data_IF_025043425676
#
_entry.id   IF_025043425676
#
_cell.length_a   1.000
_cell.length_b   1.000
_cell.length_c   1.000
_cell.angle_alpha   90.00
_cell.angle_beta   90.00
_cell.angle_gamma   90.00
#
_symmetry.space_group_name_H-M   'P 1'
#
loop_
_entity.id
_entity.type
_entity.pdbx_description
1 polymer ?
#
# COMPACT_ATOMS: atom_id res chain seq x y z
N UNK A 1 10.84 28.95 -2.36
CA UNK A 1 10.32 27.59 -2.00
C UNK A 1 10.36 26.79 -3.93
N UNK A 2 10.95 25.50 -3.33
CA UNK A 2 11.30 24.69 -4.73
C UNK A 2 10.44 24.56 -5.95
N UNK A 3 10.23 24.78 -7.03
CA UNK A 3 8.89 24.37 -8.07
C UNK A 3 7.52 25.21 -7.73
N UNK A 4 7.87 26.45 -7.49
CA UNK A 4 6.43 26.78 -7.13
C UNK A 4 5.03 26.72 -8.26
N UNK A 5 5.77 26.50 -8.91
CA UNK A 5 4.58 25.47 -10.16
C UNK A 5 4.04 24.14 -10.00
N UNK A 6 5.06 23.64 -9.58
CA UNK A 6 4.27 22.65 -9.74
C UNK A 6 3.47 22.58 -8.02
N UNK A 7 3.83 23.28 -7.14
CA UNK A 7 3.04 23.71 -6.01
C UNK A 7 1.74 23.73 -5.47
N UNK A 8 1.50 25.00 -7.28
CA UNK A 8 0.20 25.48 -7.52
C UNK A 8 -0.39 24.36 -8.28
N UNK A 9 -0.09 23.27 -8.89
CA UNK A 9 -0.43 22.60 -9.88
C UNK A 9 -1.35 21.23 -8.89
N UNK A 10 -0.10 20.82 -7.95
CA UNK A 10 -0.51 19.80 -7.14
C UNK A 10 -1.81 20.08 -6.13
N UNK A 11 -2.43 21.52 -5.47
CA UNK A 11 -3.23 21.70 -4.81
C UNK A 11 -4.92 20.80 -5.45
N UNK A 12 -4.74 21.24 -7.01
CA UNK A 12 -6.37 20.88 -7.44
C UNK A 12 -6.04 19.55 -8.05
N UNK A 13 -5.16 18.98 -8.67
CA UNK A 13 -4.91 17.98 -9.36
C UNK A 13 -5.81 16.81 -9.37
N UNK A 14 -6.91 16.37 -9.69
CA UNK A 14 -7.22 14.89 -9.04
C UNK A 14 -7.00 13.60 -9.88
N UNK A 15 -5.73 13.78 -11.26
CA UNK A 15 -5.19 12.99 -12.44
C UNK A 15 -6.34 12.91 -13.56
N UNK A 16 -5.92 12.31 -14.77
CA UNK A 16 -6.17 11.89 -15.87
C UNK A 16 -7.30 11.75 -16.12
N UNK A 17 -7.72 10.02 -15.79
CA UNK A 17 -8.67 9.56 -15.95
C UNK A 17 -9.75 9.81 -14.89
N UNK A 18 -11.13 9.32 -15.64
CA UNK A 18 -12.48 9.31 -13.96
C UNK A 18 -12.11 8.05 -13.57
N UNK A 19 -13.32 7.97 -12.53
CA UNK A 19 -13.46 6.41 -12.09
C UNK A 19 -14.38 5.88 -12.76
N UNK A 20 -14.21 4.74 -12.78
CA UNK A 20 -15.05 3.40 -14.29
C UNK A 20 -16.32 3.58 -13.23
N UNK A 21 -17.18 3.72 -14.01
CA UNK A 21 -18.83 3.91 -13.36
C UNK A 21 -19.21 2.79 -12.47
N UNK A 22 -18.84 1.69 -12.84
CA UNK A 22 -18.93 0.43 -12.29
C UNK A 22 -17.90 0.06 -11.02
N UNK A 23 -17.14 0.78 -10.76
CA UNK A 23 -15.85 1.13 -9.76
C UNK A 23 -15.76 0.50 -8.54
N UNK A 24 -16.80 1.00 -7.66
CA UNK A 24 -17.38 0.90 -6.38
C UNK A 24 -18.65 -0.89 -6.15
N UNK A 25 -19.06 -0.90 -7.31
CA UNK A 25 -19.67 -2.37 -7.47
C UNK A 25 -18.74 -3.42 -7.64
N UNK A 26 -18.15 -3.16 -8.73
CA UNK A 26 -16.69 -4.19 -8.85
C UNK A 26 -15.76 -4.75 -7.41
N UNK A 27 -15.46 -3.44 -7.32
CA UNK A 27 -14.62 -3.69 -5.55
C UNK A 27 -15.28 -4.68 -4.76
N UNK A 28 -16.80 -4.11 -4.46
CA UNK A 28 -17.63 -4.58 -3.52
C UNK A 28 -18.02 -6.04 -3.58
N UNK A 29 -17.73 -6.24 -5.07
CA UNK A 29 -18.01 -8.08 -5.76
C UNK A 29 -16.88 -8.73 -5.50
N UNK A 30 -15.99 -7.84 -5.23
CA UNK A 30 -14.21 -9.19 -5.25
C UNK A 30 -14.29 -9.33 -4.30
N UNK A 31 -14.28 -8.13 -2.92
CA UNK A 31 -14.46 -8.30 -1.51
C UNK A 31 -15.57 -9.04 -0.87
N UNK A 32 -16.51 -9.01 -1.38
CA UNK A 32 -17.51 -9.80 -1.21
C UNK A 32 -18.01 -11.90 -2.12
N UNK A 33 -16.75 -11.85 -2.89
CA UNK A 33 -16.78 -13.24 -3.44
C UNK A 33 -15.14 -13.98 -2.44
N UNK A 34 -14.17 -13.18 -2.07
CA UNK A 34 -13.40 -13.23 -1.32
C UNK A 34 -14.19 -14.05 -0.17
N UNK A 35 -13.21 -15.21 0.82
CA UNK A 35 -13.19 -15.71 2.37
C UNK A 35 -12.75 -14.40 2.96
N UNK A 36 -13.35 -14.01 3.73
CA UNK A 36 -12.50 -13.45 5.15
C UNK A 36 -11.60 -14.10 6.02
N UNK A 37 -12.34 -15.20 5.93
CA UNK A 37 -11.43 -16.01 6.97
C UNK A 37 -11.20 -16.78 6.02
N UNK A 38 -9.85 -16.53 5.09
CA UNK A 38 -9.31 -18.25 4.63
C UNK A 38 -8.52 -18.87 5.64
N UNK A 39 -8.41 -20.43 5.34
CA UNK A 39 -7.45 -21.07 6.07
C UNK A 39 -6.41 -20.22 6.24
N UNK A 40 -6.04 -19.86 7.25
CA UNK A 40 -4.52 -19.78 7.55
C UNK A 40 -3.61 -20.41 9.04
N UNK A 41 -2.65 -20.38 9.31
CA UNK A 41 -1.48 -21.07 10.25
C UNK A 41 -0.35 -20.35 10.55
N UNK A 42 -1.20 -20.00 12.02
CA UNK A 42 -0.59 -18.91 12.94
C UNK A 42 0.62 -19.39 13.93
N UNK A 43 2.12 -19.58 13.98
CA UNK A 43 2.95 -20.19 14.64
C UNK A 43 3.92 -19.31 15.41
N UNK A 44 3.64 -19.24 16.74
CA UNK A 44 4.51 -18.39 17.65
C UNK A 44 6.18 -19.23 17.32
N UNK A 45 6.80 -17.83 17.43
CA UNK A 45 7.97 -17.78 17.21
C UNK A 45 8.69 -17.05 18.66
N UNK A 46 10.05 -18.10 19.19
CA UNK A 46 10.75 -17.41 20.08
C UNK A 46 11.85 -16.55 19.16
N UNK A 47 12.02 -15.42 19.67
CA UNK A 47 12.57 -14.50 19.53
C UNK A 47 13.34 -13.46 20.59
N UNK A 48 13.35 -14.50 21.99
CA UNK A 48 14.29 -14.01 22.81
C UNK A 48 13.97 -12.95 23.98
N UNK A 49 12.65 -12.16 23.40
CA UNK A 49 12.25 -10.78 23.96
C UNK A 49 11.27 -10.91 24.80
N UNK A 50 11.54 -10.96 26.37
CA UNK A 50 10.70 -11.48 26.93
C UNK A 50 9.33 -10.81 27.22
N UNK A 51 8.72 -9.59 26.58
CA UNK A 51 8.07 -8.04 26.82
C UNK A 51 6.87 -8.24 25.67
N UNK A 52 7.31 -9.46 24.39
CA UNK A 52 6.84 -9.69 23.14
C UNK A 52 6.50 -11.04 22.69
N UNK A 53 4.98 -11.10 21.74
CA UNK A 53 4.92 -12.51 21.24
C UNK A 53 5.36 -12.38 19.86
N UNK A 54 6.03 -13.13 19.45
CA UNK A 54 6.32 -12.97 17.66
C UNK A 54 5.37 -14.10 17.09
N UNK A 55 5.12 -13.50 15.79
CA UNK A 55 4.54 -14.87 14.72
C UNK A 55 4.83 -15.00 13.31
N UNK A 56 4.58 -15.84 12.85
CA UNK A 56 4.46 -16.46 11.55
C UNK A 56 2.91 -16.75 11.31
N UNK A 57 2.55 -15.99 9.90
CA UNK A 57 1.29 -16.03 9.77
C UNK A 57 1.30 -16.48 8.33
N UNK A 58 0.48 -17.66 7.99
CA UNK A 58 0.62 -17.72 6.02
C UNK A 58 -0.94 -18.11 5.74
N UNK A 59 -1.34 -17.80 5.22
CA UNK A 59 -2.99 -18.07 4.64
C UNK A 59 -3.05 -18.29 3.25
N UNK A 60 -4.51 -18.85 2.56
CA UNK A 60 -4.72 -19.00 1.41
C UNK A 60 -5.20 -17.11 0.71
N UNK A 61 -4.16 -16.80 0.24
CA UNK A 61 -4.62 -15.84 -0.60
C UNK A 61 -5.81 -16.01 -2.19
N UNK A 62 -6.23 -14.94 -2.70
CA UNK A 62 -7.16 -15.25 -4.24
C UNK A 62 -5.74 -15.88 -5.09
N UNK A 63 -6.70 -16.82 -5.65
CA UNK A 63 -6.07 -17.59 -6.67
C UNK A 63 -5.20 -18.22 -6.57
N UNK A 64 -5.44 -19.44 -5.55
CA UNK A 64 -4.03 -20.22 -5.07
C UNK A 64 -2.95 -20.10 -4.33
N UNK A 65 -2.54 -18.35 -4.10
CA UNK A 65 -1.80 -17.68 -3.71
C UNK A 65 -1.37 -17.78 -2.81
N UNK A 66 -0.44 -18.26 -1.66
CA UNK A 66 -0.02 -18.38 -0.16
C UNK A 66 0.62 -16.70 0.56
N UNK A 67 -0.11 -16.41 1.09
CA UNK A 67 0.49 -15.07 1.54
C UNK A 67 1.08 -14.78 2.89
N UNK A 68 2.44 -14.89 3.38
CA UNK A 68 2.84 -14.78 4.55
C UNK A 68 3.10 -13.31 5.05
N UNK A 69 3.46 -13.55 6.36
CA UNK A 69 3.21 -12.20 7.07
C UNK A 69 3.97 -12.51 8.61
N UNK A 70 4.70 -11.42 9.27
CA UNK A 70 4.85 -11.51 10.04
C UNK A 70 4.45 -10.97 11.59
N UNK A 71 4.23 -11.62 12.41
CA UNK A 71 3.43 -10.16 13.76
C UNK A 71 4.25 -10.30 15.00
N UNK A 72 4.26 -9.03 15.41
CA UNK A 72 4.66 -9.09 16.77
C UNK A 72 3.50 -8.27 17.59
N UNK A 73 3.80 -8.99 18.72
CA UNK A 73 2.29 -8.38 19.56
C UNK A 73 2.58 -7.84 21.11
N UNK A 74 3.01 -6.89 21.75
CA UNK A 74 3.18 -6.92 22.77
C UNK A 74 2.50 -7.58 23.90
N UNK A 75 2.96 -7.95 25.15
CA UNK A 75 2.93 -8.71 25.80
C UNK A 75 1.57 -7.70 27.01
N UNK A 76 0.34 -8.12 26.74
CA UNK A 76 -0.55 -7.25 27.50
C UNK A 76 -1.66 -8.42 27.61
N UNK A 77 -2.45 -8.08 28.89
CA UNK A 77 -3.90 -8.44 29.70
C UNK A 77 -5.02 -7.78 28.69
N UNK A 78 -4.85 -6.82 28.05
CA UNK A 78 -5.72 -5.77 26.90
C UNK A 78 -5.66 -6.17 26.02
N UNK A 79 -6.53 -6.43 24.98
CA UNK A 79 -6.02 -6.13 23.26
C UNK A 79 -5.49 -5.02 22.43
N UNK A 80 -4.64 -5.33 22.47
CA UNK A 80 -3.65 -4.29 21.85
C UNK A 80 -4.36 -3.81 20.05
N UNK A 81 -3.77 -2.26 20.04
CA UNK A 81 -4.05 -1.64 18.88
C UNK A 81 -3.11 -2.06 17.48
N UNK A 82 -3.55 -2.17 16.52
CA UNK A 82 -2.15 -2.72 16.22
C UNK A 82 -2.30 -1.94 14.14
N UNK A 83 -0.82 -2.02 13.63
CA UNK A 83 -0.64 -1.40 12.73
C UNK A 83 -0.30 -2.71 11.37
N UNK A 84 -0.88 -2.42 10.24
CA UNK A 84 -0.40 -3.19 9.29
C UNK A 84 0.56 -2.19 8.26
N UNK A 85 2.00 -2.71 7.91
CA UNK A 85 3.17 -2.18 7.19
C UNK A 85 2.70 -2.90 6.30
N UNK A 86 3.38 -2.34 5.03
CA UNK A 86 3.53 -2.77 3.42
C UNK A 86 4.83 -2.22 3.34
N UNK A 87 5.28 -3.40 2.25
CA UNK A 87 6.35 -2.97 1.75
C UNK A 87 6.87 -2.34 0.37
N UNK A 88 8.22 -1.52 0.19
CA UNK A 88 8.21 -1.22 -0.95
C UNK A 88 8.24 -2.49 -2.50
N UNK A 89 7.94 -1.64 -3.22
CA UNK A 89 8.40 -2.84 -4.92
C UNK A 89 9.56 -3.30 -4.70
N UNK A 90 9.35 -4.60 -5.08
CA UNK A 90 9.89 -5.94 -5.07
C UNK A 90 10.68 -6.19 -3.61
N UNK A 91 10.20 -5.12 -2.23
CA UNK A 91 10.86 -5.79 -1.36
C UNK A 91 10.18 -6.85 -1.10
N UNK A 92 10.05 -7.10 0.62
CA UNK A 92 9.79 -7.95 1.48
C UNK A 92 9.28 -7.09 2.35
N UNK A 93 8.33 -7.32 3.64
CA UNK A 93 8.39 -6.83 4.66
C UNK A 93 9.26 -6.90 5.81
N UNK A 94 8.82 -6.15 6.90
CA UNK A 94 10.04 -6.13 7.92
C UNK A 94 10.00 -7.38 8.49
N UNK A 95 11.79 -7.38 9.26
CA UNK A 95 12.03 -8.27 10.67
C UNK A 95 11.45 -7.85 11.65
N UNK A 96 11.20 -8.99 12.80
CA UNK A 96 10.75 -8.79 14.01
C UNK A 96 11.33 -7.48 14.71
N UNK A 97 12.43 -7.05 14.42
CA UNK A 97 12.83 -6.51 15.19
C UNK A 97 13.00 -4.94 14.68
N UNK A 98 12.55 -4.66 13.11
CA UNK A 98 11.96 -3.19 12.95
C UNK A 98 10.96 -3.12 13.17
N UNK A 99 9.80 -4.02 13.75
CA UNK A 99 8.82 -3.83 14.14
C UNK A 99 8.25 -3.61 15.73
N UNK A 100 9.75 -3.60 16.56
CA UNK A 100 9.71 -3.25 18.15
C UNK A 100 9.30 -2.34 18.79
N UNK A 101 10.02 -0.74 17.69
CA UNK A 101 9.60 0.24 17.96
C UNK A 101 8.19 0.56 18.54
N UNK A 102 7.42 -0.34 17.81
CA UNK A 102 5.92 0.17 17.75
C UNK A 102 4.99 -0.53 19.62
N UNK A 103 5.68 -1.84 19.86
CA UNK A 103 5.37 -2.28 20.76
C UNK A 103 5.25 -1.78 22.23
N UNK A 104 6.86 -0.80 22.21
CA UNK A 104 7.10 0.06 23.40
C UNK A 104 5.77 0.87 23.51
N UNK A 105 5.42 0.96 22.64
CA UNK A 105 3.84 2.45 22.37
C UNK A 105 2.66 1.43 22.93
N UNK A 106 3.02 0.19 23.01
CA UNK A 106 1.49 -0.58 23.40
C UNK A 106 1.04 -1.41 21.93
N UNK A 107 1.42 -0.59 20.96
CA UNK A 107 0.61 -1.29 19.37
C UNK A 107 1.37 -2.77 18.90
N UNK A 108 0.58 -3.10 18.36
CA UNK A 108 0.81 -4.89 17.60
C UNK A 108 1.06 -4.09 16.12
N UNK A 109 2.55 -4.64 15.43
CA UNK A 109 2.31 -4.62 13.88
C UNK A 109 2.58 -6.07 13.50
N UNK A 110 1.63 -5.94 11.93
CA UNK A 110 1.74 -7.15 11.29
C UNK A 110 2.17 -6.63 9.75
N UNK A 111 3.79 -7.34 9.45
CA UNK A 111 3.82 -7.07 8.52
C UNK A 111 4.08 -7.81 7.32
N UNK A 112 2.98 -7.49 6.15
CA UNK A 112 3.09 -8.35 5.22
C UNK A 112 3.75 -8.79 3.67
N UNK A 113 4.73 -9.88 3.28
CA UNK A 113 4.71 -10.06 2.17
C UNK A 113 4.02 -10.02 0.96
N UNK A 114 4.32 -9.30 -0.08
CA UNK A 114 3.35 -9.54 -1.06
C UNK A 114 3.76 -10.50 -2.46
N UNK A 115 2.49 -11.24 -2.72
CA UNK A 115 3.07 -12.52 -3.35
C UNK A 115 3.72 -11.96 -4.92
N UNK A 116 4.56 -13.00 -5.31
CA UNK A 116 5.39 -12.69 -6.36
C UNK A 116 6.53 -11.81 -6.01
N UNK A 117 7.08 -11.47 -5.03
CA UNK A 117 8.42 -10.38 -4.61
C UNK A 117 9.15 -10.87 -3.93
N UNK A 118 9.98 -10.32 -3.15
CA UNK A 118 11.13 -11.39 -2.67
C UNK A 118 11.19 -11.62 -1.20
N UNK A 119 9.74 -11.49 -0.90
CA UNK A 119 9.54 -12.63 0.41
C UNK A 119 8.67 -13.60 0.49
N UNK A 120 8.09 -14.44 1.19
CA UNK A 120 7.81 -15.65 1.25
C UNK A 120 6.78 -16.38 0.86
N UNK A 121 6.10 -15.44 0.40
CA UNK A 121 4.50 -15.46 0.04
C UNK A 121 4.64 -15.62 -1.55
N UNK A 122 3.78 -16.22 -2.13
CA UNK A 122 3.50 -17.07 -2.88
C UNK A 122 2.88 -16.71 -4.11
N UNK A 123 3.31 -16.58 -5.69
CA UNK A 123 1.98 -16.39 -6.48
C UNK A 123 1.66 -17.58 -6.90
N UNK A 124 0.27 -17.63 -6.71
CA UNK A 124 -0.29 -19.53 -7.42
C UNK A 124 -0.15 -19.34 -8.96
N UNK A 125 0.32 -17.90 -9.92
CA UNK A 125 -0.07 -18.18 -11.02
C UNK A 125 1.79 -19.16 -11.47
N UNK A 126 1.02 -20.05 -12.01
CA UNK A 126 2.34 -20.98 -12.80
C UNK A 126 2.57 -20.64 -13.92
N UNK A 127 4.10 -20.29 -13.93
CA UNK A 127 4.83 -19.55 -15.33
C UNK A 127 5.71 -20.62 -15.54
N UNK A 128 6.03 -21.22 -17.05
CA UNK A 128 6.56 -22.90 -17.57
C UNK A 128 8.05 -21.41 -17.85
N UNK A 129 7.92 -20.45 -17.49
CA UNK A 129 9.57 -19.87 -17.77
C UNK A 129 10.13 -19.10 -16.21
N UNK A 130 9.90 -19.31 -15.60
CA UNK A 130 9.96 -19.07 -13.78
C UNK A 130 9.41 -18.07 -13.54
N UNK A 131 9.80 -17.28 -12.47
CA UNK A 131 9.19 -16.33 -11.63
C UNK A 131 10.10 -14.90 -12.16
N UNK A 132 9.28 -13.75 -12.09
CA UNK A 132 10.03 -12.35 -11.83
C UNK A 132 9.66 -11.88 -10.81
N UNK A 133 10.45 -10.92 -10.03
CA UNK A 133 9.65 -10.35 -9.16
C UNK A 133 9.60 -8.90 -9.07
N UNK A 134 9.23 -8.60 -10.71
CA UNK A 134 8.62 -7.22 -11.32
C UNK A 134 7.49 -7.63 -12.90
N UNK A 135 7.23 -6.35 -12.91
CA UNK A 135 6.36 -6.62 -13.91
C UNK A 135 4.72 -6.65 -13.86
N UNK A 136 4.71 -6.38 -12.48
CA UNK A 136 3.10 -6.93 -11.67
C UNK A 136 2.62 -5.46 -12.05
N UNK A 137 2.52 -4.48 -12.86
CA UNK A 137 1.24 -3.31 -12.83
C UNK A 137 0.92 -4.11 -14.66
N UNK A 138 1.25 -4.07 -15.19
CA UNK A 138 1.16 -4.44 -16.41
C UNK A 138 0.42 -5.87 -16.67
N UNK A 139 0.59 -7.18 -15.36
CA UNK A 139 0.59 -8.31 -15.79
C UNK A 139 -1.06 -8.63 -15.54
N UNK A 140 -1.55 -9.28 -15.96
CA UNK A 140 -3.09 -9.31 -16.19
C UNK A 140 -3.94 -8.37 -17.14
N UNK A 141 -3.31 -7.50 -17.29
CA UNK A 141 -4.09 -6.03 -17.97
C UNK A 141 -4.68 -6.40 -19.45
N UNK A 142 -3.70 -7.25 -20.26
CA UNK A 142 -4.20 -7.66 -21.57
C UNK A 142 -5.24 -8.40 -21.58
N UNK A 143 -5.92 -9.33 -20.05
CA UNK A 143 -6.73 -10.44 -19.95
C UNK A 143 -7.88 -9.32 -19.25
N UNK A 144 -7.68 -8.27 -19.10
CA UNK A 144 -9.11 -7.51 -18.14
C UNK A 144 -9.13 -7.42 -16.92
N UNK A 145 -10.00 -6.35 -16.47
CA UNK A 145 -9.24 -6.41 -15.05
C UNK A 145 -9.92 -7.57 -13.95
N UNK A 146 -10.31 -8.49 -14.09
CA UNK A 146 -10.12 -9.97 -13.71
C UNK A 146 -9.35 -10.45 -13.19
N UNK A 147 -8.48 -10.36 -14.23
CA UNK A 147 -6.71 -10.95 -14.22
C UNK A 147 -5.86 -10.49 -13.48
N UNK A 148 -5.87 -9.03 -13.36
CA UNK A 148 -4.98 -7.87 -12.80
C UNK A 148 -4.46 -8.44 -11.71
N UNK A 149 -3.16 -8.39 -11.54
CA UNK A 149 -1.69 -9.33 -10.64
C UNK A 149 -2.56 -8.47 -9.44
N UNK A 150 -2.53 -6.78 -9.11
CA UNK A 150 -2.87 -5.94 -8.32
C UNK A 150 -4.26 -6.19 -7.51
N UNK A 151 -5.20 -6.53 -8.31
CA UNK A 151 -6.46 -7.01 -8.38
C UNK A 151 -6.20 -8.07 -6.40
N UNK A 152 -5.46 -9.13 -7.32
CA UNK A 152 -4.96 -10.48 -5.98
C UNK A 152 -4.60 -9.74 -5.21
N UNK A 153 -3.72 -8.81 -5.01
CA UNK A 153 -3.08 -8.29 -4.14
C UNK A 153 -3.77 -7.82 -3.08
N UNK A 154 -4.49 -6.60 -3.69
CA UNK A 154 -5.26 -6.05 -2.95
C UNK A 154 -6.42 -7.03 -1.91
N UNK A 155 -7.31 -7.68 -2.93
CA UNK A 155 -7.63 -8.67 -1.64
C UNK A 155 -6.95 -9.96 -0.82
N UNK A 156 -5.53 -10.05 -1.15
CA UNK A 156 -4.57 -10.38 0.23
C UNK A 156 -5.17 -9.74 1.33
N UNK A 157 -4.63 -8.16 1.06
CA UNK A 157 -4.75 -7.36 1.79
C UNK A 157 -6.11 -6.87 2.78
N UNK A 158 -7.22 -7.34 1.94
CA UNK A 158 -8.36 -7.11 2.53
C UNK A 158 -8.69 -8.81 3.71
N UNK A 159 -7.98 -9.64 3.35
CA UNK A 159 -8.07 -10.92 3.79
C UNK A 159 -7.30 -10.72 4.95
N UNK A 160 -5.91 -10.59 5.09
CA UNK A 160 -4.77 -9.96 6.18
C UNK A 160 -5.35 -9.35 7.09
N UNK A 161 -6.33 -8.14 6.58
CA UNK A 161 -7.04 -7.45 7.71
C UNK A 161 -8.17 -8.35 8.54
N UNK A 162 -8.90 -9.21 8.29
CA UNK A 162 -10.00 -9.52 8.79
C UNK A 162 -9.08 -10.94 9.14
N UNK A 163 -8.40 -11.40 8.92
CA UNK A 163 -7.62 -12.41 9.85
C UNK A 163 -7.14 -11.80 11.19
N UNK A 164 -6.09 -10.71 11.20
CA UNK A 164 -5.49 -9.95 11.70
C UNK A 164 -6.24 -9.39 13.10
N UNK A 165 -7.53 -8.89 12.42
CA UNK A 165 -8.65 -8.39 13.16
C UNK A 165 -9.51 -9.40 14.39
N UNK A 166 -9.16 -10.79 13.66
CA UNK A 166 -10.19 -11.93 14.54
C UNK A 166 -9.60 -12.21 15.46
N UNK A 167 -7.80 -12.39 15.79
CA UNK A 167 -7.41 -12.31 16.99
C UNK A 167 -7.91 -11.80 17.95
N UNK A 168 -7.82 -13.04 19.39
CA UNK A 168 -8.45 -12.14 20.47
C UNK A 168 -7.62 -11.40 21.27
N UNK A 169 -5.88 -11.31 21.12
CA UNK A 169 -5.21 -9.87 20.92
C UNK A 169 -5.27 -8.63 20.62
N UNK A 170 -6.16 -8.74 19.42
CA UNK A 170 -6.07 -7.52 18.73
C UNK A 170 -7.51 -6.67 18.95
N UNK A 171 -7.18 -5.53 19.35
CA UNK A 171 -8.35 -4.75 19.14
C UNK A 171 -8.96 -3.67 17.50
N UNK A 172 -9.73 -4.53 17.23
CA UNK A 172 -10.27 -4.79 15.87
C UNK A 172 -10.88 -3.24 15.84
N UNK A 173 -10.92 -2.41 16.79
CA UNK A 173 -11.70 -0.64 16.68
C UNK A 173 -10.48 0.17 16.56
N UNK A 174 -9.16 -0.44 16.77
CA UNK A 174 -8.33 0.86 16.59
C UNK A 174 -7.08 -0.35 15.83
N UNK A 175 -7.49 -0.16 14.33
CA UNK A 175 -6.60 -1.02 13.61
C UNK A 175 -6.41 0.49 12.69
N UNK A 176 -4.57 0.52 12.36
CA UNK A 176 -3.89 1.54 11.58
C UNK A 176 -3.06 0.94 10.24
N UNK A 177 -2.90 1.50 9.30
CA UNK A 177 -1.57 0.87 7.85
C UNK A 177 -0.73 2.17 7.71
N UNK A 178 0.21 1.78 7.16
CA UNK A 178 1.68 2.57 6.71
C UNK A 178 2.34 1.95 6.14
N UNK A 179 3.00 2.64 5.48
CA UNK A 179 3.86 1.86 4.06
C UNK A 179 4.86 3.06 3.17
N UNK A 180 5.85 2.84 2.27
CA UNK A 180 6.15 4.23 1.62
C UNK A 180 6.04 2.99 0.49
N UNK A 181 6.28 3.95 -0.96
CA UNK A 181 6.28 3.53 -1.82
C UNK A 181 5.29 2.46 -2.22
N UNK A 182 5.19 1.38 -3.13
CA UNK A 182 4.17 0.51 -2.90
C UNK A 182 3.40 -0.19 -1.82
N UNK A 183 4.57 0.25 -0.46
CA UNK A 183 3.52 0.12 0.85
C UNK A 183 2.61 1.31 1.43
N UNK A 184 2.85 2.43 0.50
CA UNK A 184 2.33 3.32 0.86
C UNK A 184 0.59 3.15 0.13
N UNK A 185 0.47 2.81 -1.21
CA UNK A 185 -0.10 2.42 -2.00
C UNK A 185 -1.04 1.57 -1.42
N UNK A 186 -0.50 0.21 -1.11
CA UNK A 186 -1.07 -1.06 -0.36
C UNK A 186 -1.79 -0.74 1.06
N UNK A 187 -1.01 0.67 2.09
CA UNK A 187 -1.59 0.86 3.25
C UNK A 187 -3.12 1.37 2.88
N UNK A 188 -3.28 2.92 1.61
CA UNK A 188 -4.44 3.16 1.53
C UNK A 188 -5.27 2.36 1.15
N UNK A 189 -4.85 1.44 0.04
CA UNK A 189 -6.11 0.03 -0.31
C UNK A 189 -6.61 -0.54 0.71
N UNK A 190 -5.81 -0.73 1.75
CA UNK A 190 -5.58 -1.69 2.83
C UNK A 190 -7.49 -0.76 3.90
N UNK A 191 -7.21 0.77 3.73
CA UNK A 191 -7.96 1.45 4.52
C UNK A 191 -8.91 1.68 3.57
N UNK A 192 -9.23 1.52 1.92
CA UNK A 192 -10.13 1.69 0.96
C UNK A 192 -11.12 0.17 0.96
N UNK A 193 -10.56 -0.94 1.13
CA UNK A 193 -11.27 -2.08 1.40
C UNK A 193 -11.76 -2.47 2.55
N UNK A 194 -10.89 -2.02 3.94
CA UNK A 194 -12.06 -2.28 4.97
C UNK A 194 -11.72 -0.83 6.14
N UNK A 195 -13.46 -0.63 6.06
CA UNK A 195 -13.36 0.95 7.61
C UNK A 195 -12.83 0.24 8.53
N UNK A 196 -12.29 -0.84 9.11
CA UNK A 196 -12.22 -0.96 10.50
C UNK A 196 -10.62 -0.20 10.50
N UNK A 197 -9.96 0.24 9.51
CA UNK A 197 -8.22 0.99 9.33
C UNK A 197 -8.98 2.16 9.66
N UNK A 198 -8.46 3.14 10.93
CA UNK A 198 -8.85 4.41 11.35
C UNK A 198 -7.80 5.24 10.94
N UNK A 199 -6.54 4.94 10.97
CA UNK A 199 -5.79 5.94 10.74
C UNK A 199 -4.61 5.14 9.70
N UNK A 200 -4.50 5.96 8.34
CA UNK A 200 -3.47 5.51 7.40
C UNK A 200 -2.43 6.49 7.55
N UNK A 201 -0.92 6.13 7.47
CA UNK A 201 -0.18 6.57 7.02
C UNK A 201 0.31 6.26 5.45
N UNK A 202 0.58 7.27 4.68
CA UNK A 202 1.27 6.51 2.84
C UNK A 202 2.14 7.83 2.77
N UNK A 203 3.59 7.32 2.73
CA UNK A 203 4.87 7.83 1.68
C UNK A 203 5.30 8.07 0.65
N UNK A 204 4.98 8.90 -0.44
CA UNK A 204 5.24 8.99 -1.39
C UNK A 204 4.45 7.80 -2.44
N UNK A 205 3.27 7.48 -1.95
CA UNK A 205 2.17 6.02 -2.54
C UNK A 205 2.42 6.09 -3.89
N UNK A 206 2.83 4.70 -4.24
CA UNK A 206 3.02 4.52 -5.92
C UNK A 206 2.10 4.07 -6.25
N UNK A 207 1.76 3.46 -7.53
CA UNK A 207 0.37 2.64 -8.18
C UNK A 207 -0.86 4.08 -8.59
N UNK A 208 -0.28 4.76 -8.81
CA UNK A 208 -1.51 6.36 -9.01
C UNK A 208 -1.25 6.81 -10.21
N UNK A 209 -2.51 7.05 -10.95
CA UNK A 209 -2.72 8.28 -11.86
C UNK A 209 -1.61 7.33 -13.33
N UNK A 210 -1.52 6.40 -13.77
CA UNK A 210 -0.75 5.64 -14.95
C UNK A 210 -0.92 6.45 -16.14
N UNK A 211 -2.13 6.68 -16.19
CA UNK A 211 -1.97 7.83 -17.89
C UNK A 211 -1.09 9.22 -17.82
N UNK A 212 -1.58 9.93 -16.13
CA UNK A 212 0.19 10.81 -16.18
C UNK A 212 1.46 10.43 -16.03
N UNK A 213 1.70 9.51 -15.41
CA UNK A 213 3.17 8.53 -15.27
C UNK A 213 3.69 8.71 -16.80
N UNK A 214 2.87 8.10 -18.04
CA UNK A 214 3.16 7.78 -19.21
C UNK A 214 3.34 9.37 -20.05
N UNK A 215 2.51 10.10 -19.43
CA UNK A 215 2.52 11.14 -20.11
C UNK A 215 3.79 11.95 -19.92
N UNK A 216 4.45 12.22 -18.41
CA UNK A 216 5.54 12.15 -17.79
C UNK A 216 6.45 11.83 -18.56
N UNK A 217 6.65 10.51 -19.39
CA UNK A 217 8.10 9.43 -19.92
C UNK A 217 8.83 9.45 -18.64
N UNK A 218 7.85 9.11 -17.13
CA UNK A 218 8.57 8.45 -16.14
C UNK A 218 9.21 6.77 -16.65
N UNK A 219 10.73 7.08 -16.23
CA UNK A 219 11.93 5.81 -17.04
C UNK A 219 11.97 5.25 -15.95
N UNK A 220 11.86 5.51 -14.81
CA UNK A 220 12.16 4.38 -13.48
C UNK A 220 11.81 2.93 -13.45
N UNK A 221 12.84 2.53 -12.70
CA UNK A 221 12.14 0.91 -12.86
C UNK A 221 11.26 0.78 -12.33
N UNK A 222 10.42 1.16 -11.30
CA UNK A 222 9.14 0.72 -11.16
C UNK A 222 7.78 1.31 -11.97
N UNK A 223 8.46 1.59 -13.01
CA UNK A 223 7.11 1.74 -14.33
C UNK A 223 7.63 1.22 -15.45
N UNK A 224 8.76 0.56 -15.62
CA UNK A 224 9.60 0.42 -16.84
C UNK A 224 8.88 -0.93 -17.35
N UNK A 225 8.09 -1.34 -16.93
CA UNK A 225 7.12 -2.33 -17.65
C UNK A 225 5.33 -1.97 -18.82
N UNK A 226 5.36 -0.44 -18.23
CA UNK A 226 3.81 0.23 -18.83
C UNK A 226 5.12 0.66 -20.18
N UNK A 227 5.98 0.83 -20.01
CA UNK A 227 6.58 1.78 -21.13
C UNK A 227 7.40 0.54 -22.15
N UNK A 228 7.62 -0.61 -21.53
CA UNK A 228 7.68 -1.80 -22.40
C UNK A 228 6.81 -2.31 -23.24
N UNK A 229 5.23 -2.27 -22.42
CA UNK A 229 4.55 -2.77 -23.35
C UNK A 229 4.07 -1.97 -24.23
N UNK A 230 3.96 -0.61 -23.91
CA UNK A 230 3.73 0.22 -25.40
C UNK A 230 5.21 0.19 -26.53
N UNK A 231 6.07 0.13 -25.87
CA UNK A 231 7.44 -0.05 -27.09
C UNK A 231 7.46 -1.94 -27.90
N UNK A 232 7.28 -2.56 -27.24
CA UNK A 232 7.06 -3.65 -27.69
C UNK A 232 5.97 -4.74 -27.95
N UNK A 233 4.74 -4.47 -27.75
CA UNK A 233 3.42 -4.90 -27.84
C UNK A 233 2.70 -3.65 -28.27
N UNK A 234 2.71 -2.99 -28.03
CA UNK A 234 1.73 -2.07 -28.72
C UNK A 234 2.63 -0.21 -29.02
N UNK A 235 3.24 -0.80 -29.88
CA UNK A 235 4.40 0.40 -30.46
C UNK A 235 3.44 1.79 -31.16
N UNK A 236 2.12 1.30 -31.38
CA UNK A 236 1.46 2.39 -31.93
C UNK A 236 0.08 3.35 -30.48
N UNK A 237 0.09 2.43 -30.29
CA UNK A 237 -0.81 2.67 -28.70
C UNK A 237 -2.37 2.85 -29.24
N UNK A 238 -2.57 1.77 -30.34
CA UNK A 238 -3.62 1.53 -30.36
C UNK A 238 -4.31 0.82 -29.21
N UNK A 239 -4.11 -0.08 -28.32
CA UNK A 239 -4.64 -0.44 -27.10
C UNK A 239 -4.58 0.25 -25.97
N UNK A 240 -4.10 2.08 -25.90
CA UNK A 240 -4.08 2.26 -24.85
C UNK A 240 -5.16 2.72 -23.80
N UNK A 241 -6.42 2.93 -24.57
CA UNK A 241 -7.21 3.47 -24.13
C UNK A 241 -8.06 1.79 -23.50
N UNK A 242 -8.10 1.07 -24.06
CA UNK A 242 -8.08 -0.29 -23.32
C UNK A 242 -7.52 -0.73 -22.03
N UNK A 243 -6.23 -0.94 -21.98
CA UNK A 243 -4.82 -0.80 -21.37
C UNK A 243 -5.44 0.07 -19.81
N UNK A 244 -5.66 1.67 -20.04
CA UNK A 244 -5.58 2.48 -19.29
C UNK A 244 -6.78 2.22 -18.67
N UNK A 245 -8.17 1.82 -19.06
CA UNK A 245 -9.29 1.51 -18.71
C UNK A 245 -9.52 0.40 -17.63
N UNK A 246 -8.67 -0.70 -18.14
CA UNK A 246 -8.40 -1.99 -17.26
C UNK A 246 -7.73 -1.38 -16.27
N UNK A 247 -6.38 -0.51 -16.19
CA UNK A 247 -5.84 -0.30 -15.15
C UNK A 247 -6.09 0.81 -14.07
N UNK A 248 -7.23 1.50 -14.72
CA UNK A 248 -7.88 2.20 -13.31
C UNK A 248 -8.59 1.55 -12.55
N UNK A 249 -8.42 0.22 -12.62
CA UNK A 249 -9.57 -0.76 -11.08
C UNK A 249 -8.72 -0.75 -10.19
N UNK A 250 -7.14 -0.97 -10.60
CA UNK A 250 -5.82 -1.18 -9.44
C UNK A 250 -5.11 0.48 -9.05
N UNK A 251 -5.70 1.34 -10.05
CA UNK A 251 -4.88 2.72 -9.75
C UNK A 251 -5.94 3.51 -8.30
N UNK A 252 -4.83 3.40 -7.25
CA UNK A 252 -4.97 4.13 -5.92
C UNK A 252 -5.89 5.25 -6.07
N UNK A 253 -5.64 6.53 -6.59
CA UNK A 253 -6.32 7.47 -6.75
C UNK A 253 -8.11 7.28 -6.66
N UNK A 254 -8.22 5.86 -7.52
CA UNK A 254 -9.56 5.47 -7.71
C UNK A 254 -10.57 5.28 -6.40
N UNK A 255 -9.20 4.41 -5.48
CA UNK A 255 -9.96 4.01 -4.35
C UNK A 255 -9.92 4.91 -3.43
N UNK A 256 -9.54 6.31 -3.28
CA UNK A 256 -8.98 7.09 -2.73
C UNK A 256 -10.65 7.52 -1.66
N UNK A 257 -11.94 7.89 -2.52
CA UNK A 257 -12.81 8.12 -2.11
C UNK A 257 -13.76 7.40 -1.10
N UNK A 258 -12.95 5.62 -1.09
CA UNK A 258 -13.68 4.94 -0.11
C UNK A 258 -13.25 4.65 1.41
N UNK A 259 -11.94 5.63 1.53
CA UNK A 259 -11.68 5.76 2.91
C UNK A 259 -11.86 6.61 3.20
N UNK A 260 -11.86 6.01 4.79
CA UNK A 260 -13.30 6.50 6.05
C UNK A 260 -12.12 6.89 7.23
N UNK A 261 -11.34 6.31 6.83
CA UNK A 261 -10.27 6.84 8.26
C UNK A 261 -9.25 8.28 8.41
N UNK A 262 -8.74 8.70 8.89
CA UNK A 262 -7.92 9.46 8.98
C UNK A 262 -6.61 9.19 8.60
N UNK A 263 -6.54 9.90 7.18
CA UNK A 263 -5.23 10.15 6.01
C UNK A 263 -3.89 10.93 6.78
N UNK A 264 -2.77 10.51 6.66
CA UNK A 264 -1.24 11.51 6.88
C UNK A 264 -0.60 11.12 5.49
N UNK A 265 -0.43 11.53 3.96
CA UNK A 265 0.54 12.00 3.53
C UNK A 265 1.63 12.53 3.87
N UNK A 266 2.96 11.67 3.40
CA UNK A 266 4.20 12.35 3.47
C UNK A 266 4.62 12.35 1.88
N UNK A 267 5.33 13.82 1.25
CA UNK A 267 5.84 13.46 -0.32
C UNK A 267 7.24 14.32 -0.50
N UNK A 268 8.15 13.50 -1.12
CA UNK A 268 9.45 14.25 -1.35
C UNK A 268 8.93 15.12 -2.91
N UNK A 269 9.44 16.25 -2.65
CA UNK A 269 8.74 16.82 -3.67
C UNK A 269 9.81 17.19 -5.04
N UNK A 270 11.15 16.51 -4.86
CA UNK A 270 11.73 16.29 -6.23
C UNK A 270 12.12 14.72 -6.06
N UNK A 271 10.64 13.98 -6.06
CA UNK A 271 10.74 12.31 -6.43
C UNK A 271 10.34 12.28 -7.71
N UNK A 272 11.19 11.38 -7.98
CA UNK A 272 11.22 10.74 -9.74
C UNK A 272 10.70 9.88 -9.95
N UNK A 273 10.43 8.46 -9.26
CA UNK A 273 9.90 7.32 -8.87
C UNK A 273 8.07 7.72 -9.18
N UNK A 274 8.13 8.31 -7.75
CA UNK A 274 6.34 8.55 -7.32
C UNK A 274 5.73 9.87 -7.97
N UNK A 275 6.03 10.48 -8.75
CA UNK A 275 5.63 11.93 -9.01
C UNK A 275 4.63 12.73 -8.11
N UNK A 276 5.30 13.50 -7.64
CA UNK A 276 4.35 14.51 -6.38
C UNK A 276 2.59 14.49 -7.19
N UNK A 277 2.71 14.73 -8.44
CA UNK A 277 1.58 14.81 -9.35
C UNK A 277 0.59 13.99 -9.11
N UNK A 278 1.34 12.49 -9.39
CA UNK A 278 0.31 11.79 -8.63
C UNK A 278 -0.33 10.78 -7.44
N UNK A 279 0.87 11.70 -6.73
CA UNK A 279 0.81 11.37 -5.24
C UNK A 279 -0.65 12.32 -4.71
N UNK A 280 -0.74 13.42 -5.08
CA UNK A 280 -1.81 14.67 -4.98
C UNK A 280 -2.88 14.26 -5.97
N UNK A 281 -2.92 13.30 -6.78
CA UNK A 281 -4.15 12.41 -7.71
C UNK A 281 -4.88 12.22 -6.83
N UNK A 282 -4.30 11.30 -5.62
CA UNK A 282 -4.30 10.34 -4.55
C UNK A 282 -5.62 11.45 -3.30
N UNK A 283 -4.39 12.06 -3.28
CA UNK A 283 -4.33 13.11 -1.89
C UNK A 283 -5.97 14.17 -2.40
N UNK A 284 -6.26 14.49 -3.69
CA UNK A 284 -7.50 15.63 -3.62
C UNK A 284 -8.28 14.73 -3.76
N UNK A 285 -8.27 13.27 -3.74
CA UNK A 285 -9.87 12.47 -4.52
C UNK A 285 -10.93 11.93 -2.94
N UNK A 286 -9.19 12.23 -1.45
CA UNK A 286 -10.07 11.46 -0.20
C UNK A 286 -10.59 12.61 -0.25
N UNK A 287 -11.34 12.27 0.51
CA UNK A 287 -13.02 12.73 1.21
C UNK A 287 -13.09 12.68 2.83
N UNK A 288 -12.31 11.90 3.11
CA UNK A 288 -11.97 11.59 4.56
C UNK A 288 -11.32 12.99 5.41
N UNK A 289 -10.55 12.67 6.91
CA UNK A 289 -10.17 14.19 7.73
C UNK A 289 -8.24 13.60 6.85
N UNK A 290 -8.00 14.39 6.23
CA UNK A 290 -6.64 14.66 5.92
C UNK A 290 -5.45 15.29 6.06
N UNK A 291 -4.13 15.20 6.07
CA UNK A 291 -2.89 15.95 6.20
C UNK A 291 -2.23 15.59 4.98
N UNK A 292 -1.34 16.24 4.60
CA UNK A 292 -0.21 16.07 4.06
C UNK A 292 1.41 16.48 4.89
N UNK A 293 2.68 15.91 4.42
CA UNK A 293 3.78 17.14 4.68
C UNK A 293 4.57 17.05 3.42
N UNK A 294 4.79 17.80 2.99
CA UNK A 294 6.10 18.21 1.61
C UNK A 294 7.32 18.01 2.52
N UNK A 295 8.67 17.35 2.07
CA UNK A 295 9.55 17.36 2.21
C UNK A 295 10.74 18.09 0.74
N UNK A 296 10.82 19.10 0.71
CA UNK A 296 11.20 20.03 -0.05
C UNK A 296 12.44 19.37 -1.30
N UNK A 297 13.50 19.00 -0.16
CA UNK A 297 14.81 18.61 -0.41
C UNK A 297 14.79 16.79 -0.75
N UNK A 298 13.78 16.31 -0.68
CA UNK A 298 13.99 14.95 -0.76
C UNK A 298 13.32 14.24 -2.41
N UNK A 299 13.45 13.33 -2.92
CA UNK A 299 13.13 12.66 -3.98
C UNK A 299 12.91 11.12 -3.43
N UNK A 300 12.98 10.03 -3.98
CA UNK A 300 11.96 8.76 -3.83
C UNK A 300 13.18 7.42 -2.74
N UNK A 301 13.93 8.64 -2.17
CA UNK A 301 14.96 8.08 -0.72
C UNK A 301 14.28 7.82 0.25
N UNK A 302 15.16 7.14 1.09
CA UNK A 302 14.23 6.95 2.38
C UNK A 302 14.15 8.47 3.09
N UNK A 303 13.46 8.80 3.78
CA UNK A 303 12.71 9.66 4.28
C UNK A 303 13.40 9.65 5.92
N UNK A 304 14.67 9.72 6.41
CA UNK A 304 14.81 9.35 7.79
C UNK A 304 15.20 10.69 8.20
N UNK A 305 15.04 11.78 8.11
CA UNK A 305 15.04 12.79 9.17
C UNK A 305 13.82 13.54 9.71
N UNK A 306 13.85 13.19 11.13
CA UNK A 306 12.04 13.31 11.37
C UNK A 306 10.81 12.63 10.62
N UNK A 307 11.12 11.94 10.00
CA UNK A 307 10.01 11.25 9.16
C UNK A 307 9.23 10.15 10.10
N UNK A 308 10.28 9.43 10.21
CA UNK A 308 9.79 8.44 11.15
C UNK A 308 9.30 9.06 12.98
N UNK A 309 10.06 9.55 13.02
CA UNK A 309 9.47 10.20 14.05
C UNK A 309 7.94 10.61 14.41
N UNK A 310 7.64 11.55 13.26
CA UNK A 310 6.43 11.71 12.73
C UNK A 310 5.03 10.64 12.70
N UNK A 311 5.96 9.79 12.12
CA UNK A 311 5.02 8.42 11.66
C UNK A 311 4.66 7.96 12.57
N UNK A 312 5.59 7.61 13.68
CA UNK A 312 5.52 7.17 15.10
C UNK A 312 4.66 7.54 15.99
N UNK A 313 4.58 8.95 15.97
CA UNK A 313 3.86 9.91 17.28
C UNK A 313 2.33 9.62 16.69
N UNK A 314 2.31 10.31 14.93
CA UNK A 314 0.98 10.02 14.64
C UNK A 314 -0.15 8.86 14.81
N UNK A 315 0.60 7.47 14.44
CA UNK A 315 0.10 6.55 14.63
C UNK A 315 -0.21 5.96 16.19
N UNK A 316 0.86 6.25 16.81
CA UNK A 316 0.51 5.67 18.15
C UNK A 316 0.41 6.78 19.40
N UNK A 317 -0.07 8.14 18.89
CA UNK A 317 -0.85 9.16 19.80
C UNK A 317 -0.98 10.41 19.22
N UNK A 318 -0.53 11.14 19.99
CA UNK A 318 -1.15 12.89 18.89
C UNK A 318 0.65 13.13 17.99
N UNK A 319 0.54 14.11 17.09
CA UNK A 319 1.65 14.85 16.69
C UNK A 319 2.33 15.27 18.26
N UNK A 320 3.72 15.43 17.83
CA UNK A 320 4.46 16.19 18.42
C UNK A 320 4.68 17.27 18.27
N UNK A 321 4.38 18.35 18.43
CA UNK A 321 5.08 19.71 17.77
C UNK A 321 6.55 19.86 17.67
N UNK A 322 6.94 19.50 16.10
CA UNK A 322 8.54 19.52 16.22
C UNK A 322 8.78 21.32 17.11
N UNK A 323 9.25 21.51 17.73
CA UNK A 323 9.96 22.96 18.41
C UNK A 323 11.08 23.07 17.82
N UNK A 324 11.65 22.06 17.50
CA UNK A 324 13.51 22.62 16.46
C UNK A 324 13.60 23.09 15.51
N UNK A 325 11.76 23.64 14.60
CA UNK A 325 11.92 24.38 13.62
C UNK A 325 12.02 25.86 14.02
N UNK A 326 13.07 26.50 14.90
CA UNK A 326 12.14 28.25 14.87
C UNK A 326 13.41 29.03 13.47
#
# INVERSE_FOLDING_TARGET
MKNPALLEEIKTYRGRDEVPEDFDAFWDGEVKNVSTLPSYHLEERDFHIPQVKCYELTFEGSKEGKVYARIVLPKSEEKVPLIFHFHGYMGRGWDWADMLGFTVAGYGVVSMDVRGQSGYSQDGLRSPLGNTVKGHIIRGAMEGRDHLFYKDVYLDIYQLVEIVASLSQVDEKRLSSYGASQGGALALVAAALNPRIQKTVAVYPFLSDFRRVIEIGNTSEAYDELFRYFKFHDPFHETEEEIMATLAYIDVKNLAHRIQGEVKMITGLDDDVCYPITQFAIYNRLTCDKTYRIMPEYAHEAMNVFVDDQVYNWLCGSEIPFKYLK
#
